data_IF_864291724524
#
_entry.id   IF_864291724524
#
_cell.length_a   1.000
_cell.length_b   1.000
_cell.length_c   1.000
_cell.angle_alpha   90.00
_cell.angle_beta   90.00
_cell.angle_gamma   90.00
#
_symmetry.space_group_name_H-M   'P 1'
#
loop_
_entity.id
_entity.type
_entity.pdbx_description
1 polymer ?
#
# COMPACT_ATOMS: atom_id res chain seq x y z
N UNK A 1 -1.26 20.99 34.57
CA UNK A 1 -2.09 20.10 33.45
C UNK A 1 -2.47 20.89 32.43
N UNK A 2 -2.00 20.53 31.23
CA UNK A 2 -3.31 21.38 29.95
C UNK A 2 -4.46 20.69 29.94
N UNK A 3 -5.63 20.98 30.08
CA UNK A 3 -6.69 20.66 29.65
C UNK A 3 -7.19 21.14 28.47
N UNK A 4 -7.45 20.28 27.47
CA UNK A 4 -8.12 20.66 26.24
C UNK A 4 -9.39 20.74 26.10
N UNK A 5 -10.33 21.70 26.18
CA UNK A 5 -11.34 22.07 25.88
C UNK A 5 -11.73 21.25 25.32
N UNK A 6 -13.14 20.32 25.39
CA UNK A 6 -13.49 18.88 24.35
C UNK A 6 -14.11 20.00 23.59
N UNK A 7 -15.20 21.31 23.48
CA UNK A 7 -16.09 21.95 22.63
C UNK A 7 -14.70 22.60 21.56
N UNK A 8 -13.40 22.94 21.84
CA UNK A 8 -12.59 23.59 20.59
C UNK A 8 -12.26 22.15 19.99
N UNK A 9 -12.99 20.72 20.16
CA UNK A 9 -12.74 19.88 19.24
C UNK A 9 -13.77 19.99 17.99
N UNK A 10 -12.96 20.23 16.55
CA UNK A 10 -14.09 20.67 15.44
C UNK A 10 -14.87 19.26 15.03
N UNK A 11 -15.88 19.06 14.35
CA UNK A 11 -16.56 18.49 13.87
C UNK A 11 -16.21 17.09 13.18
N UNK A 12 -16.84 15.59 13.07
CA UNK A 12 -16.63 15.04 11.90
C UNK A 12 -17.03 16.08 10.89
N UNK A 13 -17.11 16.07 9.48
CA UNK A 13 -18.18 16.42 9.08
C UNK A 13 -19.60 15.37 8.77
N UNK A 14 -20.08 15.41 8.83
CA UNK A 14 -21.90 14.39 8.91
C UNK A 14 -21.96 14.35 7.19
N UNK A 15 -21.60 14.75 6.21
CA UNK A 15 -21.57 14.85 4.92
C UNK A 15 -20.62 15.60 4.21
N UNK A 16 -20.30 15.75 2.56
CA UNK A 16 -19.39 16.64 2.54
C UNK A 16 -20.23 16.65 1.13
N UNK A 17 -20.00 18.11 1.36
CA UNK A 17 -20.41 18.35 -0.49
C UNK A 17 -19.32 19.18 -1.31
N UNK A 18 -19.53 18.85 -3.01
CA UNK A 18 -18.68 18.84 -3.68
C UNK A 18 -17.89 20.76 -3.87
N UNK A 19 -18.70 21.70 -3.51
CA UNK A 19 -18.53 23.10 -3.28
C UNK A 19 -17.85 23.15 -2.12
N UNK A 20 -17.91 22.89 -0.88
CA UNK A 20 -17.34 23.12 0.55
C UNK A 20 -15.94 22.55 -0.02
N UNK A 21 -15.74 21.09 -0.46
CA UNK A 21 -14.38 20.89 -0.59
C UNK A 21 -13.52 21.49 -1.75
N UNK A 22 -14.18 21.84 -3.04
CA UNK A 22 -13.03 23.16 -3.34
C UNK A 22 -13.22 24.11 -2.83
N UNK A 23 -14.26 24.34 -2.09
CA UNK A 23 -13.77 25.91 -1.20
C UNK A 23 -12.80 25.51 -0.32
N UNK A 24 -12.56 24.49 0.64
CA UNK A 24 -11.89 24.29 1.86
C UNK A 24 -10.41 24.03 0.86
N UNK A 25 -10.04 23.27 -0.41
CA UNK A 25 -9.08 22.99 -1.41
C UNK A 25 -8.68 24.47 -1.49
N UNK A 26 -9.60 25.05 -2.46
CA UNK A 26 -9.26 26.73 -3.19
C UNK A 26 -8.31 27.57 -1.46
N UNK A 27 -9.08 28.00 -0.33
CA UNK A 27 -8.57 28.79 0.63
C UNK A 27 -7.60 27.70 1.64
N UNK A 28 -7.25 26.75 1.10
CA UNK A 28 -6.51 26.34 2.25
C UNK A 28 -6.61 26.04 3.86
N UNK A 29 -8.03 26.26 3.90
CA UNK A 29 -8.40 26.50 5.08
C UNK A 29 -7.93 24.90 6.34
N UNK A 30 -7.14 24.53 6.81
CA UNK A 30 -6.31 23.51 7.30
C UNK A 30 -7.43 22.71 8.07
N UNK A 31 -8.41 23.59 8.94
CA UNK A 31 -9.20 22.80 10.04
C UNK A 31 -10.33 22.30 9.00
N UNK A 32 -10.84 23.06 7.89
CA UNK A 32 -11.85 22.14 7.45
C UNK A 32 -11.18 20.96 6.20
N UNK A 33 -10.18 20.98 6.37
CA UNK A 33 -9.35 19.90 5.33
C UNK A 33 -9.14 18.95 6.04
N UNK A 34 -8.72 19.26 7.86
CA UNK A 34 -8.83 18.05 8.38
C UNK A 34 -10.23 17.27 8.45
N UNK A 35 -11.26 18.54 9.02
CA UNK A 35 -12.53 17.71 8.85
C UNK A 35 -13.13 16.56 7.70
N UNK A 36 -12.24 17.30 6.60
CA UNK A 36 -12.98 16.29 5.18
C UNK A 36 -11.95 15.07 5.16
N UNK A 37 -10.82 14.78 5.72
CA UNK A 37 -9.71 14.09 5.80
C UNK A 37 -10.82 13.27 6.72
N UNK A 38 -11.04 13.27 7.84
CA UNK A 38 -11.42 12.58 8.82
C UNK A 38 -12.76 11.46 8.20
N UNK A 39 -13.57 12.61 7.55
CA UNK A 39 -15.09 12.13 6.85
C UNK A 39 -14.25 10.52 5.90
N UNK A 40 -13.24 11.04 4.75
CA UNK A 40 -13.27 10.30 3.74
C UNK A 40 -12.44 8.96 4.56
N UNK A 41 -11.42 9.04 5.76
CA UNK A 41 -10.69 8.07 6.23
C UNK A 41 -11.99 6.82 7.10
N UNK A 42 -12.93 7.71 7.19
CA UNK A 42 -13.89 6.91 8.51
C UNK A 42 -15.27 6.28 7.25
N UNK A 43 -15.70 6.66 5.96
CA UNK A 43 -16.62 6.25 5.06
C UNK A 43 -16.30 5.64 3.88
N UNK A 44 -15.09 6.00 3.43
CA UNK A 44 -14.46 5.12 2.22
C UNK A 44 -13.52 3.70 2.52
N UNK A 45 -14.05 3.04 2.20
CA UNK A 45 -13.41 1.72 2.76
C UNK A 45 -12.13 1.45 2.24
N UNK A 46 -12.27 1.94 0.95
CA UNK A 46 -10.67 1.91 0.11
C UNK A 46 -9.24 2.85 0.82
N UNK A 47 -9.75 3.99 1.28
CA UNK A 47 -9.15 4.98 1.76
C UNK A 47 -9.00 4.11 3.36
N UNK A 48 -9.42 3.78 4.13
CA UNK A 48 -9.17 3.19 5.22
C UNK A 48 -8.52 2.10 5.51
N UNK A 49 -8.83 1.15 4.41
CA UNK A 49 -8.08 0.11 3.94
C UNK A 49 -6.55 0.30 4.30
N UNK A 50 -5.97 1.12 3.01
CA UNK A 50 -5.33 1.67 2.66
C UNK A 50 -4.14 2.51 3.86
N UNK A 51 -4.83 3.39 4.10
CA UNK A 51 -4.14 3.40 5.62
C UNK A 51 -3.88 2.66 6.50
N UNK A 52 -4.69 2.06 6.87
CA UNK A 52 -4.23 0.92 8.19
C UNK A 52 -3.06 0.49 7.26
N UNK A 53 -3.21 -0.19 6.28
CA UNK A 53 -1.86 -1.26 5.74
C UNK A 53 -0.68 -0.49 5.82
N UNK A 54 -0.66 0.75 5.58
CA UNK A 54 0.53 1.63 5.58
C UNK A 54 0.92 1.77 7.17
N UNK A 55 -0.10 2.10 7.81
CA UNK A 55 0.39 2.15 9.33
C UNK A 55 0.44 1.21 9.91
N UNK A 56 0.23 -0.03 9.30
CA UNK A 56 0.73 -1.67 10.28
C UNK A 56 2.03 -1.61 10.02
N UNK A 57 2.33 -1.71 8.70
CA UNK A 57 3.51 -1.78 8.36
C UNK A 57 4.45 -0.78 8.57
N UNK A 58 4.40 0.22 8.83
CA UNK A 58 5.19 0.89 9.74
C UNK A 58 5.66 0.43 11.44
N UNK A 59 4.60 0.17 11.90
CA UNK A 59 4.43 -0.64 12.83
C UNK A 59 5.02 -1.78 13.58
N UNK A 60 4.70 -2.53 12.17
CA UNK A 60 5.42 -4.02 12.58
C UNK A 60 7.23 -4.10 12.72
N UNK A 61 7.92 -3.06 12.01
CA UNK A 61 9.21 -3.30 11.90
C UNK A 61 10.09 -3.36 13.70
N UNK A 62 10.57 -4.18 13.73
CA UNK A 62 11.61 -4.23 14.98
C UNK A 62 11.78 -3.54 15.62
N UNK A 63 12.58 -2.58 16.40
CA UNK A 63 12.80 -1.71 16.97
C UNK A 63 14.12 -1.85 17.37
N UNK A 64 15.18 -1.40 17.57
CA UNK A 64 16.66 -1.11 18.19
C UNK A 64 16.99 -0.03 18.60
N UNK A 65 18.01 -0.50 19.72
CA UNK A 65 18.87 0.94 20.25
C UNK A 65 20.57 0.15 19.96
N UNK A 66 21.33 1.37 19.30
CA UNK A 66 22.76 1.07 19.67
C UNK A 66 23.30 2.14 20.64
N UNK A 67 23.98 1.47 21.87
CA UNK A 67 24.52 2.55 22.72
C UNK A 67 25.99 1.92 23.22
N UNK A 68 26.56 2.44 23.30
CA UNK A 68 27.89 2.02 23.97
C UNK A 68 27.96 1.68 25.42
N UNK A 69 26.73 2.65 26.58
CA UNK A 69 26.71 2.16 27.75
C UNK A 69 25.50 0.88 27.76
N UNK A 70 26.06 0.04 28.45
CA UNK A 70 25.12 -1.44 28.50
C UNK A 70 24.16 -1.11 29.46
N UNK A 71 24.45 -0.24 30.69
CA UNK A 71 23.58 0.33 31.32
C UNK A 71 21.90 1.07 30.92
N UNK A 72 22.43 2.12 29.82
CA UNK A 72 21.14 3.02 29.18
C UNK A 72 20.73 2.27 28.19
N UNK A 73 21.63 1.58 27.44
CA UNK A 73 21.07 0.75 26.46
C UNK A 73 19.94 -0.41 26.72
N UNK A 74 20.17 -1.00 27.94
CA UNK A 74 18.96 -2.01 28.55
C UNK A 74 17.67 -1.11 29.42
N UNK A 75 17.93 -0.32 29.36
CA UNK A 75 17.31 0.96 30.33
C UNK A 75 16.04 1.57 29.14
N UNK A 76 16.83 1.84 28.14
CA UNK A 76 15.75 2.16 27.10
C UNK A 76 15.34 1.25 26.20
N UNK A 77 16.19 0.10 25.93
CA UNK A 77 15.50 -1.31 25.33
C UNK A 77 14.20 -1.39 26.18
N UNK A 78 13.88 -1.99 27.52
CA UNK A 78 13.11 -1.88 28.85
C UNK A 78 12.68 -0.62 28.17
N UNK A 79 12.13 0.54 27.90
CA UNK A 79 11.09 1.60 27.86
C UNK A 79 10.37 1.14 26.45
N UNK A 80 11.00 0.93 25.40
CA UNK A 80 10.33 0.74 23.63
C UNK A 80 9.97 -0.64 24.19
N UNK A 81 10.23 -1.67 24.10
CA UNK A 81 9.80 -3.15 24.77
C UNK A 81 8.26 -3.14 25.05
N UNK A 82 7.56 -2.32 26.10
CA UNK A 82 6.25 -1.64 26.67
C UNK A 82 5.41 -1.45 25.48
N UNK A 83 4.40 -2.13 25.88
CA UNK A 83 2.91 -2.14 24.88
C UNK A 83 2.52 -0.33 25.16
N UNK A 84 2.66 0.50 26.03
CA UNK A 84 2.53 1.80 25.82
C UNK A 84 3.09 2.69 24.97
N UNK A 85 4.18 2.13 24.74
CA UNK A 85 5.53 2.00 23.77
C UNK A 85 4.78 2.10 22.57
N UNK A 86 4.59 0.90 22.04
CA UNK A 86 3.83 0.57 20.50
C UNK A 86 2.94 1.03 20.90
N UNK A 87 1.95 1.17 21.32
CA UNK A 87 0.67 1.99 21.44
C UNK A 87 0.91 3.73 20.60
N UNK A 88 1.89 4.16 21.37
CA UNK A 88 2.88 5.39 21.19
C UNK A 88 2.65 5.96 19.54
N UNK A 89 3.83 4.61 19.28
CA UNK A 89 4.18 4.03 17.74
C UNK A 89 3.14 4.42 16.97
N UNK A 90 2.09 3.54 17.18
CA UNK A 90 0.72 3.59 16.28
C UNK A 90 0.01 4.42 16.30
N UNK A 91 -0.06 5.55 17.54
CA UNK A 91 -0.98 6.67 17.81
C UNK A 91 0.33 8.00 16.34
N UNK A 92 1.51 7.54 16.74
CA UNK A 92 2.43 8.55 15.98
C UNK A 92 2.35 8.37 13.99
N UNK A 93 1.97 7.45 13.56
CA UNK A 93 1.47 6.95 12.38
C UNK A 93 0.62 7.35 11.75
N UNK A 94 -0.23 8.04 12.45
CA UNK A 94 -1.60 8.97 12.19
C UNK A 94 -1.12 10.04 11.46
N UNK A 95 0.19 10.73 11.91
CA UNK A 95 0.55 11.63 10.69
C UNK A 95 1.07 11.27 9.52
N UNK A 96 0.86 10.23 9.13
CA UNK A 96 0.51 9.85 7.49
C UNK A 96 -0.37 10.65 7.10
N UNK A 97 -1.57 10.34 7.61
CA UNK A 97 -2.85 11.28 7.02
C UNK A 97 -2.53 12.35 6.93
N UNK A 98 -2.35 13.12 8.35
CA UNK A 98 -2.53 14.76 8.58
C UNK A 98 -1.24 15.75 8.06
N UNK A 99 0.07 14.83 7.96
CA UNK A 99 1.11 15.38 7.74
C UNK A 99 1.89 15.62 9.30
N UNK A 100 1.15 15.15 10.48
CA UNK A 100 1.61 15.56 11.91
C UNK A 100 0.96 14.84 12.85
N UNK A 101 1.31 14.35 14.04
CA UNK A 101 0.87 13.88 15.14
C UNK A 101 1.56 14.35 16.36
N UNK A 102 0.49 15.13 17.08
CA UNK A 102 1.00 15.65 18.26
C UNK A 102 0.05 15.11 19.40
N UNK A 103 0.96 15.29 21.21
CA UNK A 103 0.89 14.41 22.24
C UNK A 103 0.74 15.78 23.20
N UNK A 104 0.35 15.13 24.21
CA UNK A 104 0.70 16.31 25.70
C UNK A 104 1.65 15.54 26.32
N UNK A 105 2.30 16.16 26.73
CA UNK A 105 3.76 15.07 26.96
C UNK A 105 3.09 15.95 28.60
N UNK A 106 3.68 14.93 29.15
CA UNK A 106 3.49 14.88 30.98
C UNK A 106 4.70 13.65 31.77
N UNK A 107 5.82 14.80 32.18
CA UNK A 107 6.27 13.95 33.31
C UNK A 107 6.34 13.09 33.84
N UNK A 108 6.33 12.02 34.08
CA UNK A 108 5.81 11.36 35.83
C UNK A 108 7.21 10.38 35.98
N UNK A 109 7.25 10.53 37.64
CA UNK A 109 8.38 9.74 38.44
C UNK A 109 7.82 8.29 38.57
N UNK A 110 8.04 7.44 38.25
CA UNK A 110 7.79 5.79 39.08
C UNK A 110 8.96 5.65 39.27
N UNK A 111 8.98 4.99 40.56
CA UNK A 111 10.07 4.54 41.12
C UNK A 111 11.27 5.21 41.36
N UNK A 112 12.47 5.54 40.77
CA UNK A 112 13.83 6.31 40.83
C UNK A 112 13.61 7.00 39.39
N UNK A 113 12.43 6.36 37.97
CA UNK A 113 12.99 7.17 37.11
C UNK A 113 11.82 7.67 36.40
N UNK A 114 12.44 8.92 35.87
CA UNK A 114 11.56 9.76 35.20
C UNK A 114 11.08 9.67 33.60
N UNK A 115 9.62 9.09 33.54
CA UNK A 115 9.16 8.30 32.01
C UNK A 115 8.21 9.51 31.52
N UNK A 116 8.09 9.68 30.41
CA UNK A 116 7.42 10.51 29.19
C UNK A 116 5.29 9.81 29.41
N UNK A 117 4.42 10.23 30.34
CA UNK A 117 3.05 10.42 29.17
C UNK A 117 2.38 10.99 28.45
N UNK A 118 2.35 10.73 27.28
CA UNK A 118 2.10 10.93 26.05
C UNK A 118 0.60 10.42 25.96
N UNK A 119 -0.37 11.47 25.80
CA UNK A 119 -1.49 11.98 25.43
C UNK A 119 -1.66 12.23 23.35
N UNK A 120 -2.25 11.15 22.92
CA UNK A 120 -2.75 12.05 21.85
C UNK A 120 -3.51 12.89 22.20
N UNK A 121 -3.33 13.97 21.07
CA UNK A 121 -4.16 14.89 20.96
C UNK A 121 -4.69 15.02 18.89
N UNK A 122 -6.03 14.98 19.33
CA UNK A 122 -6.65 14.61 18.01
C UNK A 122 -6.29 16.08 16.93
N UNK A 123 -6.04 15.63 15.62
CA UNK A 123 -5.64 16.73 14.81
C UNK A 123 -6.72 17.80 14.67
N UNK A 124 -7.93 17.85 15.19
CA UNK A 124 -9.52 18.50 14.93
C UNK A 124 -9.22 19.74 16.25
N UNK A 125 -8.21 19.55 16.55
CA UNK A 125 -7.99 20.62 17.75
C UNK A 125 -7.04 21.95 17.04
N UNK A 126 -6.76 21.46 16.24
CA UNK A 126 -5.59 22.10 15.37
C UNK A 126 -6.47 23.10 14.63
N UNK A 127 -5.39 24.14 14.94
CA UNK A 127 -5.70 25.69 13.24
C UNK A 127 -4.49 26.05 13.17
N UNK A 128 -4.45 26.52 11.70
CA UNK A 128 -2.98 27.37 11.87
C UNK A 128 -3.13 28.24 11.16
N UNK A 129 -2.04 29.06 11.26
CA UNK A 129 -2.04 30.70 11.14
C UNK A 129 -1.53 31.00 9.61
N UNK A 130 -1.44 32.05 8.81
CA UNK A 130 -1.59 32.44 7.65
C UNK A 130 0.47 32.23 7.89
N UNK A 131 1.36 31.83 8.55
CA UNK A 131 2.52 31.29 8.77
C UNK A 131 2.83 30.52 9.07
N UNK A 132 1.70 29.09 8.61
CA UNK A 132 1.73 27.89 8.81
C UNK A 132 2.33 27.69 9.98
N UNK A 133 2.05 28.10 11.56
CA UNK A 133 2.43 27.95 12.65
C UNK A 133 0.97 26.98 13.03
N UNK A 134 1.42 26.35 13.63
CA UNK A 134 -0.08 25.26 14.06
C UNK A 134 -0.48 25.68 15.73
N UNK A 135 -1.25 25.91 16.09
CA UNK A 135 -1.91 26.28 17.37
C UNK A 135 -3.37 25.79 17.73
N UNK A 136 -3.57 25.86 19.00
CA UNK A 136 -4.65 25.25 19.16
C UNK A 136 -5.13 26.53 20.43
N UNK A 137 -7.04 26.46 20.62
CA UNK A 137 -7.70 27.06 20.40
C UNK A 137 -7.77 26.68 22.40
N UNK A 138 -7.11 27.56 23.47
CA UNK A 138 -7.48 27.15 24.69
C UNK A 138 -7.94 28.95 25.83
N UNK A 139 -9.49 28.67 26.08
CA UNK A 139 -10.15 30.15 26.95
C UNK A 139 -9.89 31.42 25.88
N UNK A 140 -10.44 31.11 24.83
CA UNK A 140 -10.39 32.21 23.62
C UNK A 140 -8.63 32.61 23.07
N UNK A 141 -7.26 31.94 23.83
CA UNK A 141 -6.41 32.48 23.42
C UNK A 141 -5.93 31.58 22.65
N UNK A 142 -4.95 31.85 21.55
CA UNK A 142 -4.27 30.99 19.92
C UNK A 142 -3.03 30.79 21.23
N UNK A 143 -2.50 29.34 21.19
CA UNK A 143 -1.42 28.86 21.80
C UNK A 143 -0.72 28.09 20.89
N UNK A 144 0.33 28.87 20.50
CA UNK A 144 1.44 28.23 18.97
C UNK A 144 2.18 27.03 20.04
N UNK A 145 2.16 25.85 19.02
CA UNK A 145 2.70 24.48 19.24
C UNK A 145 4.13 24.95 19.50
N UNK A 146 4.43 25.28 18.92
CA UNK A 146 6.17 25.97 18.82
C UNK A 146 6.85 25.78 20.30
N UNK A 147 5.54 27.42 20.47
CA UNK A 147 6.03 28.08 22.23
C UNK A 147 5.61 27.12 23.51
N UNK A 148 5.15 25.21 23.06
CA UNK A 148 4.49 24.83 24.22
C UNK A 148 5.54 23.78 24.66
N UNK A 149 6.17 23.39 25.14
CA UNK A 149 6.74 22.49 26.25
C UNK A 149 6.14 21.37 26.18
N UNK A 150 5.19 21.49 26.67
CA UNK A 150 4.56 20.26 27.01
C UNK A 150 3.53 19.49 25.83
N UNK A 151 3.61 19.83 24.24
CA UNK A 151 3.38 19.37 23.39
C UNK A 151 4.55 18.67 22.80
N UNK A 152 5.02 17.29 22.81
CA UNK A 152 5.61 16.83 21.67
C UNK A 152 4.62 16.66 20.34
N UNK A 153 5.57 17.23 19.00
CA UNK A 153 5.17 16.91 18.09
C UNK A 153 5.94 16.30 16.86
N UNK A 154 5.49 15.15 16.13
CA UNK A 154 5.74 14.57 15.16
C UNK A 154 5.46 15.02 13.74
N UNK A 155 6.15 15.45 12.81
CA UNK A 155 6.24 15.81 11.61
C UNK A 155 6.48 14.54 11.00
N UNK A 156 5.83 14.49 9.63
CA UNK A 156 5.45 13.35 8.79
C UNK A 156 5.47 14.00 7.44
N UNK A 157 6.43 14.63 6.90
CA UNK A 157 6.03 15.32 5.24
C UNK A 157 6.04 14.09 4.36
N UNK A 158 5.07 14.19 3.38
CA UNK A 158 4.81 13.31 2.24
C UNK A 158 5.57 13.81 0.69
N UNK A 159 5.63 15.70 1.19
CA UNK A 159 6.20 16.06 0.58
C UNK A 159 7.08 17.64 0.90
N UNK A 160 7.38 18.36 0.36
CA UNK A 160 8.15 19.22 0.41
C UNK A 160 7.79 20.79 0.51
N UNK A 161 6.34 20.61 0.02
CA UNK A 161 5.59 22.18 -0.10
C UNK A 161 5.19 22.51 1.44
N UNK A 162 4.49 23.29 1.26
CA UNK A 162 3.70 24.10 2.81
C UNK A 162 3.32 22.97 3.30
N UNK A 163 3.25 23.16 4.98
CA UNK A 163 2.70 22.50 5.82
C UNK A 163 1.35 21.71 5.20
N UNK A 164 0.22 22.43 4.28
CA UNK A 164 -0.87 21.31 3.86
C UNK A 164 -0.19 20.34 2.76
N UNK A 165 0.33 20.91 1.97
CA UNK A 165 0.97 20.11 1.45
C UNK A 165 1.80 18.29 2.00
N UNK A 166 2.67 18.77 2.96
CA UNK A 166 2.84 17.44 3.46
C UNK A 166 2.04 16.37 4.12
N UNK A 167 0.59 16.95 4.09
CA UNK A 167 -0.10 16.00 4.25
C UNK A 167 -0.52 15.13 3.57
N UNK A 168 -0.35 13.73 3.36
CA UNK A 168 -0.51 12.84 2.51
C UNK A 168 -2.43 12.82 1.59
N UNK A 169 -3.22 12.90 2.63
CA UNK A 169 -4.26 13.37 2.41
C UNK A 169 -4.49 14.69 1.43
N UNK A 170 -3.72 15.74 1.20
CA UNK A 170 -3.73 16.69 0.92
C UNK A 170 -4.54 16.07 -1.02
N UNK A 171 -2.90 15.19 -1.55
CA UNK A 171 -3.32 14.71 -2.69
C UNK A 171 -4.32 13.99 -2.89
N UNK A 172 -4.81 12.50 -1.88
CA UNK A 172 -6.18 11.93 -1.89
C UNK A 172 -7.03 12.31 -1.89
N UNK A 173 -7.71 14.04 -1.54
CA UNK A 173 -8.58 14.23 -1.06
C UNK A 173 -9.48 14.29 -2.90
N UNK A 174 -8.89 14.64 -3.29
CA UNK A 174 -9.13 15.18 -5.41
C UNK A 174 -9.88 14.21 -5.56
N UNK A 175 -9.02 12.81 -5.68
CA UNK A 175 -9.73 11.71 -6.25
C UNK A 175 -10.53 10.82 -5.28
N UNK A 176 -10.62 11.35 -4.29
CA UNK A 176 -11.70 10.72 -2.92
C UNK A 176 -12.97 11.50 -3.36
N UNK A 177 -13.49 13.06 -3.54
CA UNK A 177 -14.41 13.48 -4.01
C UNK A 177 -14.96 13.21 -5.68
N UNK A 178 -13.66 13.01 -6.17
CA UNK A 178 -14.77 12.57 -7.79
C UNK A 178 -15.30 11.22 -7.92
N UNK A 179 -14.30 10.06 -6.58
CA UNK A 179 -15.57 9.06 -6.45
C UNK A 179 -16.83 9.16 -5.59
N UNK A 180 -17.14 9.91 -4.61
CA UNK A 180 -17.73 10.12 -4.14
C UNK A 180 -19.12 10.93 -4.83
N UNK A 181 -18.79 11.64 -5.76
CA UNK A 181 -19.70 12.42 -6.53
C UNK A 181 -20.01 11.82 -7.49
N UNK A 182 -19.27 10.89 -8.39
CA UNK A 182 -19.55 9.83 -9.37
C UNK A 182 -20.32 8.66 -8.77
N UNK A 183 -20.55 8.58 -7.67
CA UNK A 183 -21.58 7.46 -7.02
C UNK A 183 -22.43 8.25 -6.91
N UNK A 184 -22.89 9.35 -6.17
CA UNK A 184 -23.76 10.09 -5.85
C UNK A 184 -24.44 10.06 -7.34
N UNK A 185 -24.24 10.64 -8.96
CA UNK A 185 -24.77 10.52 -9.71
C UNK A 185 -24.67 9.45 -10.04
N UNK A 186 -24.52 8.38 -10.25
CA UNK A 186 -24.81 7.05 -10.86
C UNK A 186 -26.04 6.71 -9.87
N UNK A 187 -26.18 6.71 -7.98
CA UNK A 187 -27.47 6.12 -7.41
C UNK A 187 -28.29 7.13 -8.59
N UNK A 188 -28.39 8.35 -8.67
CA UNK A 188 -29.55 9.71 -9.48
C UNK A 188 -29.75 8.82 -10.59
N UNK A 189 -28.55 8.17 -11.40
CA UNK A 189 -28.94 7.59 -12.66
C UNK A 189 -29.79 5.81 -12.83
N UNK A 190 -28.98 5.18 -11.77
CA UNK A 190 -30.20 3.98 -11.45
C UNK A 190 -31.54 4.06 -11.01
N UNK A 191 -31.49 5.65 -9.91
CA UNK A 191 -33.39 5.70 -9.88
C UNK A 191 -34.22 6.09 -10.91
N UNK A 192 -33.20 6.63 -12.13
CA UNK A 192 -34.03 7.00 -13.30
C UNK A 192 -33.96 5.74 -14.12
N UNK A 193 -32.56 5.27 -14.63
CA UNK A 193 -33.18 3.83 -15.40
C UNK A 193 -34.31 2.66 -14.34
N UNK A 194 -34.46 2.44 -13.27
CA UNK A 194 -35.58 1.87 -12.54
C UNK A 194 -36.61 2.68 -12.94
N UNK A 195 -36.98 3.62 -13.15
CA UNK A 195 -38.47 4.38 -13.33
C UNK A 195 -38.06 5.58 -14.38
N UNK A 196 -37.56 4.44 -15.80
CA UNK A 196 -37.47 5.58 -16.84
C UNK A 196 -38.41 6.85 -16.99
N UNK A 197 -38.03 8.38 -17.43
CA UNK A 197 -39.15 9.30 -18.16
C UNK A 197 -39.49 8.81 -19.11
N UNK A 198 -40.60 8.99 -18.87
CA UNK A 198 -42.00 8.95 -20.10
C UNK A 198 -42.32 10.27 -20.64
N UNK A 199 -41.89 10.47 -21.84
CA UNK A 199 -42.02 11.14 -22.48
C UNK A 199 -43.16 11.32 -23.58
N UNK A 200 -43.53 12.03 -23.37
CA UNK A 200 -45.20 12.30 -24.05
C UNK A 200 -45.13 13.70 -25.19
N UNK A 201 -45.18 13.49 -26.65
CA UNK A 201 -45.21 14.53 -27.68
C UNK A 201 -46.82 14.50 -28.06
N UNK A 202 -47.37 15.70 -27.85
CA UNK A 202 -48.31 15.69 -28.15
C UNK A 202 -48.42 17.51 -28.79
N UNK A 203 -49.49 17.35 -30.27
CA UNK A 203 -49.92 18.99 -30.87
C UNK A 203 -51.55 19.11 -30.20
N UNK A 204 -51.77 18.29 -29.64
CA UNK A 204 -53.82 18.09 -29.43
C UNK A 204 -54.14 18.99 -28.04
N UNK A 205 -52.98 19.39 -27.11
CA UNK A 205 -53.23 19.45 -25.85
C UNK A 205 -53.19 21.15 -26.18
N UNK A 206 -53.92 22.10 -26.11
CA UNK A 206 -54.86 23.75 -26.26
C UNK A 206 -55.46 24.12 -25.37
N UNK A 207 -55.26 23.66 -23.86
CA UNK A 207 -55.76 24.05 -22.63
C UNK A 207 -55.11 23.74 -21.56
N UNK A 208 -54.67 24.49 -20.66
CA UNK A 208 -54.19 23.81 -19.39
C UNK A 208 -55.03 22.49 -19.08
N UNK A 209 -56.09 22.50 -18.64
CA UNK A 209 -57.17 21.04 -18.09
C UNK A 209 -56.56 20.17 -18.78
N UNK A 210 -56.08 20.03 -20.04
CA UNK A 210 -55.97 18.98 -21.24
C UNK A 210 -54.65 18.88 -20.72
N UNK A 211 -53.85 19.58 -20.74
CA UNK A 211 -52.31 19.22 -20.31
C UNK A 211 -52.30 18.25 -18.81
N UNK A 212 -52.81 18.62 -18.33
CA UNK A 212 -53.32 18.34 -16.54
C UNK A 212 -54.03 16.69 -16.59
N UNK A 213 -54.85 16.56 -17.24
CA UNK A 213 -55.52 15.04 -17.61
C UNK A 213 -54.55 14.34 -18.31
N UNK A 214 -53.73 14.63 -19.20
CA UNK A 214 -52.86 13.59 -19.99
C UNK A 214 -51.71 13.39 -18.84
N UNK A 215 -51.53 14.17 -18.41
CA UNK A 215 -50.09 14.22 -16.94
C UNK A 215 -50.67 12.93 -16.33
N UNK A 216 -52.19 13.61 -15.31
CA UNK A 216 -52.26 12.51 -15.00
C UNK A 216 -52.95 10.94 -15.63
N UNK A 217 -53.10 10.27 -16.65
CA UNK A 217 -52.71 9.70 -17.49
C UNK A 217 -51.28 9.06 -17.82
N UNK A 218 -50.68 9.92 -18.15
CA UNK A 218 -49.03 9.28 -17.79
C UNK A 218 -48.47 8.78 -16.38
N UNK A 219 -48.71 9.59 -15.37
CA UNK A 219 -48.67 8.87 -13.71
C UNK A 219 -49.40 8.15 -13.72
N UNK A 220 -50.58 7.87 -14.24
CA UNK A 220 -51.15 6.39 -13.97
C UNK A 220 -50.80 4.90 -14.79
N UNK A 221 -50.13 5.82 -16.03
CA UNK A 221 -49.98 4.75 -16.94
C UNK A 221 -48.43 3.96 -15.97
N UNK A 222 -48.03 4.60 -15.17
CA UNK A 222 -46.72 4.58 -14.38
C UNK A 222 -46.94 3.33 -13.46
N UNK A 223 -48.52 3.07 -12.72
CA UNK A 223 -48.80 2.30 -12.08
C UNK A 223 -49.88 1.06 -12.50
N UNK A 224 -50.20 1.65 -13.82
CA UNK A 224 -51.37 0.59 -14.22
C UNK A 224 -51.03 0.50 -15.89
N UNK A 225 -50.68 -1.00 -16.54
CA UNK A 225 -50.41 -1.15 -17.19
C UNK A 225 -51.35 -0.95 -18.91
N UNK A 226 -52.19 0.18 -18.60
CA UNK A 226 -52.88 0.64 -19.67
C UNK A 226 -52.93 2.01 -19.98
N UNK A 227 -53.28 2.69 -21.02
CA UNK A 227 -53.54 3.96 -20.95
C UNK A 227 -54.17 4.16 -22.49
N UNK A 228 -54.61 5.49 -23.14
CA UNK A 228 -55.29 6.10 -23.80
C UNK A 228 -55.06 7.40 -24.15
N UNK A 229 -54.70 7.00 -25.50
CA UNK A 229 -53.75 8.61 -26.54
C UNK A 229 -54.18 8.74 -27.60
N UNK A 230 -54.28 9.81 -28.45
CA UNK A 230 -55.14 9.95 -29.85
C UNK A 230 -53.97 9.69 -30.97
N UNK A 231 -54.34 9.38 -31.82
CA UNK A 231 -53.42 8.60 -33.00
C UNK A 231 -51.94 9.20 -33.16
N UNK A 232 -52.08 10.30 -32.92
CA UNK A 232 -50.88 11.20 -33.44
C UNK A 232 -49.91 11.64 -32.23
N UNK A 233 -50.28 11.20 -30.64
CA UNK A 233 -49.76 11.04 -29.80
C UNK A 233 -48.90 10.13 -29.53
N UNK A 234 -47.04 10.49 -29.29
CA UNK A 234 -45.99 9.80 -28.97
C UNK A 234 -45.41 9.36 -27.72
N UNK A 235 -45.56 8.17 -27.38
CA UNK A 235 -44.87 8.23 -26.21
C UNK A 235 -43.49 7.30 -26.01
N UNK A 236 -42.57 8.17 -25.48
CA UNK A 236 -41.52 7.34 -25.49
C UNK A 236 -40.82 7.15 -23.89
N UNK A 237 -40.01 5.83 -24.19
CA UNK A 237 -39.38 5.74 -22.68
C UNK A 237 -37.90 6.57 -23.21
N UNK A 238 -37.82 6.75 -22.36
CA UNK A 238 -35.70 7.72 -22.23
C UNK A 238 -34.91 6.66 -21.94
N UNK A 239 -34.45 5.86 -22.96
CA UNK A 239 -33.20 4.86 -22.50
C UNK A 239 -31.76 5.44 -22.97
N UNK A 240 -31.02 5.72 -21.96
CA UNK A 240 -30.04 6.17 -21.80
C UNK A 240 -29.10 4.97 -22.77
N UNK A 241 -28.41 5.46 -23.60
CA UNK A 241 -27.47 4.33 -23.98
C UNK A 241 -26.21 4.21 -24.05
N UNK A 242 -26.04 4.23 -22.66
CA UNK A 242 -24.41 4.36 -21.66
C UNK A 242 -24.97 3.21 -21.12
N UNK A 243 -23.53 2.53 -21.39
CA UNK A 243 -23.75 0.76 -20.58
C UNK A 243 -22.95 1.07 -18.91
N UNK A 244 -23.81 -0.05 -18.27
CA UNK A 244 -23.87 0.04 -16.55
C UNK A 244 -21.96 -0.08 -16.17
N UNK A 245 -21.72 -0.22 -16.91
CA UNK A 245 -19.88 -0.90 -17.29
C UNK A 245 -18.66 0.44 -17.15
N UNK A 246 -19.14 1.29 -17.45
CA UNK A 246 -18.24 2.46 -17.67
C UNK A 246 -18.29 3.15 -16.82
N UNK A 247 -19.65 3.51 -15.89
CA UNK A 247 -19.52 4.17 -14.63
C UNK A 247 -18.70 3.11 -13.34
N UNK A 248 -18.32 1.71 -13.23
CA UNK A 248 -17.93 0.88 -12.57
C UNK A 248 -16.85 0.46 -12.89
N UNK A 249 -16.15 1.00 -13.80
CA UNK A 249 -14.71 1.26 -14.38
C UNK A 249 -14.46 2.42 -13.66
N UNK A 250 -14.72 3.83 -13.92
CA UNK A 250 -14.62 4.76 -13.21
C UNK A 250 -14.01 4.61 -11.96
N UNK A 251 -15.23 4.08 -11.28
CA UNK A 251 -14.91 3.85 -9.63
C UNK A 251 -13.48 2.96 -9.00
N UNK A 252 -13.25 2.19 -9.88
CA UNK A 252 -12.32 0.68 -10.54
C UNK A 252 -10.98 1.80 -10.42
N UNK A 253 -10.77 2.84 -11.47
CA UNK A 253 -9.97 3.88 -11.45
C UNK A 253 -9.55 4.89 -10.05
N UNK A 254 -10.72 5.10 -9.94
CA UNK A 254 -10.81 5.95 -8.30
C UNK A 254 -9.69 5.30 -7.28
N UNK A 255 -10.45 3.80 -7.05
CA UNK A 255 -10.08 2.82 -6.17
C UNK A 255 -8.70 2.53 -6.19
N UNK A 256 -8.37 2.35 -7.69
CA UNK A 256 -6.15 2.25 -7.97
C UNK A 256 -5.86 3.72 -7.97
N UNK A 257 -5.93 4.49 -8.00
CA UNK A 257 -5.96 5.83 -7.99
C UNK A 257 -5.26 6.44 -6.21
N UNK A 258 -6.56 6.03 -5.57
CA UNK A 258 -6.43 6.35 -4.14
C UNK A 258 -5.09 5.17 -3.34
N UNK A 259 -5.40 3.92 -4.47
CA UNK A 259 -4.11 2.98 -3.67
C UNK A 259 -2.64 3.29 -4.41
N UNK A 260 -2.21 4.03 -5.49
CA UNK A 260 -1.35 4.50 -5.94
C UNK A 260 -0.60 5.75 -5.00
N UNK A 261 -1.29 6.84 -4.45
CA UNK A 261 -1.56 7.42 -3.51
C UNK A 261 -0.84 7.97 -2.66
N UNK A 262 -1.47 6.49 -1.90
CA UNK A 262 -1.26 5.82 -0.58
C UNK A 262 -0.42 4.75 0.13
N UNK A 263 -0.29 3.23 -1.00
CA UNK A 263 0.41 2.71 -0.91
C UNK A 263 1.47 2.27 -1.83
N UNK A 264 1.37 3.20 -3.23
CA UNK A 264 2.34 3.44 -4.46
C UNK A 264 1.92 2.25 -4.81
N UNK A 265 0.93 1.25 -4.73
CA UNK A 265 0.79 0.53 -5.84
C UNK A 265 -0.21 0.00 -5.84
N UNK A 266 -0.89 -0.51 -6.99
CA UNK A 266 -2.31 -1.60 -7.19
C UNK A 266 -2.01 -2.47 -7.72
N UNK A 267 -2.71 -3.75 -7.10
CA UNK A 267 -2.68 -5.14 -7.68
C UNK A 267 -3.74 -4.58 -9.16
N UNK A 268 -2.09 -5.03 -10.22
CA UNK A 268 -3.13 -5.42 -11.46
C UNK A 268 -4.41 -6.35 -11.42
N UNK A 269 -5.59 -5.75 -11.81
CA UNK A 269 -6.72 -7.16 -11.96
C UNK A 269 -6.56 -8.01 -12.53
N UNK A 270 -5.60 -7.84 -13.52
CA UNK A 270 -5.37 -9.17 -14.51
C UNK A 270 -4.25 -10.12 -13.77
N UNK A 271 -4.21 -10.14 -12.57
CA UNK A 271 -3.15 -11.22 -11.96
C UNK A 271 -3.51 -12.28 -11.65
N UNK A 272 -4.52 -12.52 -12.26
CA UNK A 272 -5.37 -13.88 -12.04
C UNK A 272 -5.35 -15.21 -13.05
N UNK A 273 -4.17 -14.67 -14.07
CA UNK A 273 -3.92 -15.95 -15.40
C UNK A 273 -2.54 -16.06 -15.64
N UNK A 274 -1.51 -14.86 -15.35
CA UNK A 274 -0.30 -15.54 -15.77
C UNK A 274 0.92 -14.47 -14.77
N UNK A 275 1.05 -15.53 -13.85
CA UNK A 275 2.20 -15.45 -13.15
C UNK A 275 2.39 -14.35 -11.71
N UNK A 276 1.67 -15.21 -10.63
CA UNK A 276 1.21 -14.75 -9.12
C UNK A 276 2.27 -14.02 -7.98
N UNK A 277 3.47 -15.14 -8.39
CA UNK A 277 4.47 -15.20 -7.56
C UNK A 277 5.30 -13.71 -7.48
N UNK A 278 6.35 -13.62 -8.98
CA UNK A 278 6.70 -12.34 -8.88
C UNK A 278 6.15 -10.91 -9.20
N UNK A 279 5.07 -11.08 -9.24
CA UNK A 279 4.27 -9.65 -8.59
C UNK A 279 3.73 -9.81 -7.27
N UNK A 280 3.65 -10.74 -6.58
CA UNK A 280 3.71 -10.29 -5.26
C UNK A 280 4.80 -10.11 -4.31
N UNK A 281 5.82 -10.62 -4.98
CA UNK A 281 6.96 -10.26 -4.33
C UNK A 281 7.50 -8.57 -4.58
N UNK A 282 7.15 -8.08 -5.84
CA UNK A 282 7.03 -6.59 -6.34
C UNK A 282 6.44 -5.92 -5.40
N UNK A 283 5.25 -6.57 -5.30
CA UNK A 283 4.53 -5.75 -3.81
C UNK A 283 5.09 -5.63 -2.72
N UNK A 284 5.20 -6.49 -2.14
CA UNK A 284 5.86 -6.50 -0.70
C UNK A 284 7.26 -5.89 -0.79
N UNK A 285 7.68 -5.46 -1.66
CA UNK A 285 8.71 -4.36 -2.02
C UNK A 285 8.66 -3.40 -2.03
N UNK A 286 7.20 -2.48 -2.80
CA UNK A 286 7.18 -1.19 -2.60
C UNK A 286 6.49 -0.94 -1.65
N UNK A 287 6.06 -1.99 -0.70
CA UNK A 287 5.07 -1.68 0.74
C UNK A 287 6.33 -1.63 1.62
N UNK A 288 6.77 -2.07 1.97
CA UNK A 288 8.48 -2.28 2.30
C UNK A 288 9.32 -0.52 2.20
N UNK A 289 9.97 -0.72 1.09
CA UNK A 289 10.35 0.60 0.63
C UNK A 289 9.46 1.85 1.55
N UNK A 290 7.85 1.97 1.03
CA UNK A 290 6.85 3.33 1.72
C UNK A 290 6.99 3.16 3.45
N UNK A 291 7.04 1.75 3.54
CA UNK A 291 7.04 1.62 5.18
C UNK A 291 8.88 2.07 5.95
N UNK A 292 9.69 1.81 4.77
CA UNK A 292 11.20 2.33 5.61
C UNK A 292 11.22 3.83 5.33
N UNK A 293 10.63 4.55 4.74
CA UNK A 293 10.51 6.00 4.56
C UNK A 293 9.93 6.43 5.63
N UNK A 294 8.74 6.19 6.07
CA UNK A 294 8.04 6.56 7.21
C UNK A 294 8.01 5.97 8.22
N UNK A 295 9.27 5.11 8.48
CA UNK A 295 9.91 4.97 9.76
C UNK A 295 11.35 5.78 9.84
N UNK A 296 11.76 6.48 9.05
CA UNK A 296 12.59 7.42 9.29
C UNK A 296 12.37 8.79 9.97
N UNK A 297 11.00 9.20 9.52
CA UNK A 297 10.78 9.91 10.00
C UNK A 297 10.40 9.82 11.25
N UNK A 298 9.58 8.74 11.52
CA UNK A 298 9.35 8.42 13.10
C UNK A 298 10.51 8.22 14.16
N UNK A 299 11.36 7.61 13.33
CA UNK A 299 13.32 7.96 14.34
C UNK A 299 13.53 8.69 14.68
N UNK A 300 13.59 9.82 13.75
CA UNK A 300 13.93 11.29 14.91
C UNK A 300 13.34 11.89 15.01
N UNK A 301 12.00 11.42 15.50
CA UNK A 301 10.76 11.98 16.57
C UNK A 301 11.08 10.95 17.65
N UNK A 302 10.90 9.97 18.19
CA UNK A 302 11.28 8.73 18.66
C UNK A 302 12.73 8.86 19.22
N UNK A 303 14.32 8.97 18.68
CA UNK A 303 15.24 9.44 18.98
C UNK A 303 15.28 10.88 20.22
N UNK A 304 14.34 11.87 19.74
CA UNK A 304 14.64 13.39 20.05
C UNK A 304 13.64 13.01 21.37
N UNK A 305 12.74 12.44 21.83
CA UNK A 305 12.13 11.76 23.00
C UNK A 305 12.80 10.44 24.33
N UNK A 306 13.65 9.68 23.06
CA UNK A 306 14.31 8.91 24.07
C UNK A 306 15.90 9.92 24.65
N UNK A 307 16.17 10.88 24.08
CA UNK A 307 17.54 11.82 24.28
C UNK A 307 16.70 12.47 25.71
N UNK A 308 15.54 12.91 25.77
CA UNK A 308 14.61 13.72 26.63
C UNK A 308 14.79 12.80 28.22
N UNK A 309 14.11 11.47 27.68
CA UNK A 309 13.95 10.33 28.69
C UNK A 309 15.58 9.95 29.15
N UNK A 310 16.89 9.77 28.72
CA UNK A 310 18.13 10.05 29.04
C UNK A 310 18.53 10.91 29.91
N UNK A 311 18.31 12.25 29.28
CA UNK A 311 18.71 13.67 30.33
C UNK A 311 18.04 13.54 31.73
N UNK A 312 17.31 12.96 31.78
CA UNK A 312 16.00 13.00 32.92
C UNK A 312 16.11 12.00 34.23
N UNK A 313 17.14 11.04 33.28
CA UNK A 313 17.51 9.81 34.22
C UNK A 313 18.87 9.53 34.72
N UNK A 314 19.42 10.51 33.67
CA UNK A 314 20.86 10.12 34.02
C UNK A 314 22.13 11.51 33.49
N UNK A 315 22.60 11.71 34.61
CA UNK A 315 23.84 12.67 34.77
C UNK A 315 24.78 12.89 33.79
N UNK A 316 24.79 11.77 32.81
CA UNK A 316 25.65 11.55 31.87
C UNK A 316 25.29 10.67 31.26
N UNK A 317 24.64 11.53 29.73
CA UNK A 317 23.63 10.92 29.15
C UNK A 317 24.90 10.09 28.08
N UNK A 318 24.47 8.67 27.44
CA UNK A 318 25.27 8.54 26.78
C UNK A 318 25.07 8.59 25.22
N UNK A 319 25.81 8.66 24.41
CA UNK A 319 25.25 8.98 22.93
C UNK A 319 24.69 7.28 22.22
N UNK A 320 23.48 7.70 21.62
CA UNK A 320 22.88 5.95 21.16
C UNK A 320 22.27 6.56 19.88
N UNK A 321 21.71 5.56 19.53
CA UNK A 321 20.71 5.63 17.98
C UNK A 321 19.94 4.60 18.01
N UNK A 322 18.10 5.51 17.80
CA UNK A 322 17.58 4.33 18.09
C UNK A 322 17.11 4.10 15.94
N UNK A 323 17.18 3.13 16.11
CA UNK A 323 16.81 2.19 14.27
C UNK A 323 14.92 1.62 14.24
N UNK A 324 14.46 1.36 13.68
CA UNK A 324 13.64 0.63 12.75
C UNK A 324 14.32 -0.62 11.85
N UNK A 325 14.21 -1.89 12.09
CA UNK A 325 14.74 -2.85 11.34
C UNK A 325 14.02 -3.32 10.50
N UNK A 326 14.48 -2.87 9.06
CA UNK A 326 13.46 -3.15 7.45
C UNK A 326 14.13 -4.32 7.22
N UNK A 327 15.36 -5.03 7.27
CA UNK A 327 16.11 -5.53 6.64
C UNK A 327 15.18 -6.64 6.93
N UNK A 328 15.40 -7.75 5.01
CA UNK A 328 14.46 -8.80 5.06
C UNK A 328 15.04 -9.63 5.07
N UNK A 329 14.56 -11.18 5.82
CA UNK A 329 14.98 -12.12 5.52
C UNK A 329 15.80 -12.98 4.46
N UNK A 330 15.73 -12.10 3.28
CA UNK A 330 16.41 -12.64 1.53
C UNK A 330 17.51 -11.73 1.63
N UNK A 331 17.56 -10.75 2.44
CA UNK A 331 18.49 -9.45 2.05
C UNK A 331 19.71 -10.09 3.29
N UNK A 332 19.30 -10.71 4.41
CA UNK A 332 20.16 -11.28 4.95
C UNK A 332 21.10 -12.66 4.07
N UNK A 333 20.37 -13.52 3.46
CA UNK A 333 20.72 -14.50 3.24
C UNK A 333 21.61 -14.03 1.63
N UNK A 334 21.59 -12.83 1.13
CA UNK A 334 22.17 -12.18 -0.17
C UNK A 334 23.50 -11.85 0.75
N UNK A 335 23.09 -10.94 1.89
CA UNK A 335 24.65 -10.38 2.63
C UNK A 335 25.34 -11.66 3.09
N UNK A 336 24.86 -12.65 3.71
CA UNK A 336 25.72 -13.43 4.40
C UNK A 336 26.47 -14.46 2.70
N UNK A 337 25.75 -14.30 1.74
CA UNK A 337 26.23 -14.99 0.45
C UNK A 337 27.38 -13.93 0.28
N UNK A 338 27.61 -12.71 -0.10
CA UNK A 338 28.38 -12.13 0.03
C UNK A 338 29.22 -11.20 0.62
N UNK A 339 29.25 -11.73 2.00
CA UNK A 339 30.44 -11.87 3.18
C UNK A 339 30.96 -12.99 2.93
N UNK A 340 30.10 -14.49 2.82
CA UNK A 340 31.02 -15.42 2.04
C UNK A 340 32.20 -15.58 1.44
N UNK A 341 31.82 -14.88 0.36
CA UNK A 341 32.26 -14.62 -1.29
C UNK A 341 33.30 -13.85 -0.43
N UNK A 342 33.81 -12.76 0.22
CA UNK A 342 34.41 -11.63 0.54
C UNK A 342 35.15 -12.68 1.50
N UNK A 343 35.18 -13.56 2.72
CA UNK A 343 35.73 -13.73 3.55
C UNK A 343 36.43 -15.23 2.38
N UNK A 344 36.15 -15.76 1.34
CA UNK A 344 36.31 -16.90 0.74
C UNK A 344 37.79 -15.97 -0.17
N UNK A 345 37.84 -14.70 -0.32
CA UNK A 345 38.64 -13.94 -1.39
C UNK A 345 39.71 -14.02 -0.29
N UNK A 346 39.86 -14.09 0.81
CA UNK A 346 40.90 -14.21 1.93
C UNK A 346 40.63 -12.55 3.03
N UNK A 347 40.02 -12.00 2.75
CA UNK A 347 39.51 -11.06 3.56
C UNK A 347 38.76 -11.38 4.80
N UNK A 348 39.46 -10.60 6.16
CA UNK A 348 39.00 -10.87 6.84
C UNK A 348 37.64 -10.15 7.43
N UNK A 349 36.56 -10.20 7.86
CA UNK A 349 35.42 -9.25 8.51
C UNK A 349 35.07 -9.44 9.86
N UNK A 350 35.66 -8.09 10.91
CA UNK A 350 35.21 -8.05 12.06
C UNK A 350 34.00 -8.46 12.61
N UNK A 351 34.03 -9.09 13.44
CA UNK A 351 32.69 -9.18 14.08
C UNK A 351 31.66 -8.74 14.48
N UNK A 352 32.51 -7.37 14.99
CA UNK A 352 31.55 -6.52 15.54
C UNK A 352 31.11 -5.92 13.94
N UNK A 353 31.34 -5.99 13.06
CA UNK A 353 30.74 -5.26 11.68
C UNK A 353 30.05 -5.88 11.68
N UNK A 354 29.59 -7.30 11.68
CA UNK A 354 28.41 -8.60 10.84
C UNK A 354 27.76 -8.30 12.29
N UNK A 355 27.92 -8.27 13.76
CA UNK A 355 26.82 -7.62 14.82
C UNK A 355 26.22 -6.60 14.37
N UNK A 356 26.76 -5.53 14.18
CA UNK A 356 25.93 -4.81 13.52
C UNK A 356 25.29 -4.60 11.95
N UNK A 357 25.53 -5.29 11.21
CA UNK A 357 24.97 -5.03 10.21
C UNK A 357 23.84 -6.22 10.29
N UNK A 358 24.05 -7.10 10.51
CA UNK A 358 22.75 -8.29 10.91
C UNK A 358 22.01 -7.96 12.18
N UNK A 359 22.15 -6.93 13.23
CA UNK A 359 21.76 -6.29 14.48
C UNK A 359 21.66 -7.53 15.31
N UNK A 360 22.96 -8.65 15.46
CA UNK A 360 22.56 -9.49 16.32
C UNK A 360 23.41 -9.25 17.57
N UNK A 361 22.90 -9.37 18.62
CA UNK A 361 23.33 -9.08 19.80
C UNK A 361 24.28 -10.11 20.25
N UNK A 362 25.78 -9.70 20.65
CA UNK A 362 26.12 -11.38 21.31
C UNK A 362 27.03 -12.00 20.51
N UNK A 363 27.30 -11.56 19.14
CA UNK A 363 27.75 -12.32 17.95
C UNK A 363 29.56 -12.95 18.64
N UNK A 364 29.26 -13.96 18.72
CA UNK A 364 30.47 -14.75 19.25
C UNK A 364 31.71 -15.62 18.56
N UNK A 365 32.77 -15.50 18.05
CA UNK A 365 33.48 -16.11 16.92
C UNK A 365 33.99 -17.48 17.81
N UNK A 366 32.95 -18.70 17.52
CA UNK A 366 33.28 -20.21 17.88
C UNK A 366 34.86 -20.43 17.71
N UNK A 367 35.64 -20.94 18.48
CA UNK A 367 36.79 -21.39 18.06
C UNK A 367 36.99 -23.08 17.38
N UNK A 368 37.07 -22.43 16.34
CA UNK A 368 36.76 -23.71 15.48
C UNK A 368 38.75 -25.07 15.72
N UNK A 369 38.17 -25.86 16.73
CA UNK A 369 39.73 -26.61 16.46
C UNK A 369 39.22 -27.42 14.67
N UNK A 370 40.76 -27.31 13.86
CA UNK A 370 41.18 -27.42 12.46
C UNK A 370 40.33 -28.81 12.05
N UNK A 371 40.04 -29.88 13.08
CA UNK A 371 39.08 -30.87 12.32
C UNK A 371 37.51 -30.76 11.73
N UNK A 372 37.02 -29.20 12.32
CA UNK A 372 35.10 -28.76 11.86
C UNK A 372 35.56 -28.35 10.67
N UNK A 373 37.20 -28.18 9.79
CA UNK A 373 37.04 -27.43 8.52
C UNK A 373 36.87 -28.58 7.19
N UNK A 374 37.43 -29.42 7.84
CA UNK A 374 37.45 -31.01 6.65
C UNK A 374 35.82 -31.54 6.97
N UNK A 375 35.34 -31.46 7.94
CA UNK A 375 33.84 -31.45 8.42
C UNK A 375 32.81 -31.05 7.84
N UNK A 376 33.33 -29.38 7.77
CA UNK A 376 32.13 -28.90 7.08
C UNK A 376 32.33 -28.64 5.48
N UNK A 377 33.80 -28.60 4.95
CA UNK A 377 34.08 -29.11 3.52
C UNK A 377 33.70 -30.54 2.56
N UNK A 378 33.58 -31.31 3.64
CA UNK A 378 33.37 -32.39 3.47
C UNK A 378 31.68 -32.68 3.15
N UNK A 379 30.98 -31.71 4.47
CA UNK A 379 29.24 -31.10 4.36
C UNK A 379 28.94 -30.33 3.02
N UNK A 380 30.01 -29.44 2.34
CA UNK A 380 29.83 -28.41 1.86
C UNK A 380 30.13 -29.14 0.41
N UNK A 381 31.40 -30.33 0.02
CA UNK A 381 31.07 -31.42 -0.86
C UNK A 381 30.15 -32.21 -1.50
N UNK A 382 29.89 -32.46 -0.18
CA UNK A 382 28.80 -33.82 -0.18
C UNK A 382 27.18 -33.13 -0.51
N UNK A 383 26.86 -31.57 -0.10
CA UNK A 383 25.93 -30.87 -0.33
C UNK A 383 26.10 -30.51 -1.89
N UNK A 384 27.40 -30.01 -2.46
CA UNK A 384 27.11 -29.99 -3.61
C UNK A 384 27.14 -30.96 -4.63
N UNK A 385 27.79 -31.93 -4.09
CA UNK A 385 27.74 -33.47 -5.03
C UNK A 385 25.84 -33.91 -4.50
N UNK A 386 25.07 -33.56 -3.77
CA UNK A 386 23.68 -34.10 -3.61
C UNK A 386 23.08 -33.02 -4.40
N UNK A 387 23.85 -31.56 -5.04
CA UNK A 387 23.19 -30.88 -5.53
C UNK A 387 23.22 -31.17 -7.27
N UNK A 388 25.15 -31.59 -7.67
CA UNK A 388 25.31 -31.79 -8.89
C UNK A 388 24.54 -33.35 -9.25
N UNK A 389 23.91 -34.02 -8.09
CA UNK A 389 23.44 -35.20 -8.09
C UNK A 389 22.04 -35.52 -8.97
N UNK A 390 21.76 -34.05 -7.87
CA UNK A 390 20.56 -33.92 -8.32
C UNK A 390 20.07 -32.32 -9.66
N UNK A 391 21.10 -32.59 -9.77
CA UNK A 391 21.18 -31.33 -11.25
C UNK A 391 21.47 -32.41 -12.00
N UNK A 392 22.27 -33.57 -11.78
CA UNK A 392 22.56 -34.65 -13.02
C UNK A 392 21.18 -35.95 -12.91
N UNK A 393 20.08 -36.18 -12.02
CA UNK A 393 19.20 -36.62 -11.77
C UNK A 393 17.84 -35.40 -12.29
N UNK A 394 18.24 -34.18 -12.62
CA UNK A 394 17.35 -33.37 -12.83
C UNK A 394 17.85 -33.01 -14.19
N UNK A 395 18.80 -33.35 -14.60
CA UNK A 395 19.34 -33.25 -15.88
C UNK A 395 18.56 -34.94 -16.68
N UNK A 396 18.17 -35.84 -15.80
CA UNK A 396 17.85 -37.06 -16.60
C UNK A 396 16.50 -36.80 -16.48
N UNK A 397 15.45 -35.61 -15.71
CA UNK A 397 14.56 -35.60 -16.08
C UNK A 397 14.46 -34.64 -16.19
N UNK A 398 14.92 -34.03 -17.39
CA UNK A 398 14.33 -33.26 -18.88
C UNK A 398 12.87 -34.02 -18.83
N UNK A 399 11.73 -33.38 -18.37
CA UNK A 399 10.44 -33.72 -19.08
C UNK A 399 11.46 -32.97 -20.73
N UNK A 400 12.12 -33.85 -21.22
CA UNK A 400 11.65 -33.45 -23.04
C UNK A 400 10.41 -33.72 -23.37
N UNK A 401 9.65 -33.10 -23.95
CA UNK A 401 8.50 -33.57 -24.62
C UNK A 401 8.80 -34.56 -25.78
N UNK A 402 8.57 -36.30 -25.28
CA UNK A 402 9.03 -37.03 -25.97
C UNK A 402 8.84 -37.01 -27.36
N UNK A 403 9.76 -37.43 -28.53
CA UNK A 403 9.83 -37.47 -30.00
C UNK A 403 8.39 -37.93 -30.26
N UNK A 404 7.36 -38.56 -29.46
CA UNK A 404 6.01 -38.62 -29.67
C UNK A 404 5.22 -37.85 -29.89
N UNK A 405 5.40 -36.60 -28.62
CA UNK A 405 4.69 -35.49 -28.68
C UNK A 405 4.84 -34.69 -29.51
N UNK A 406 6.67 -34.54 -30.18
CA UNK A 406 6.85 -33.82 -30.98
C UNK A 406 6.17 -34.20 -32.64
N UNK A 407 6.21 -35.21 -33.18
CA UNK A 407 5.14 -35.66 -34.08
C UNK A 407 3.87 -35.52 -34.49
N UNK A 408 3.49 -35.88 -33.04
CA UNK A 408 1.99 -35.39 -32.61
C UNK A 408 1.49 -34.09 -32.92
N UNK A 409 2.18 -33.10 -32.82
CA UNK A 409 2.25 -31.49 -32.66
C UNK A 409 2.16 -30.86 -34.25
N UNK A 410 3.44 -31.75 -34.70
CA UNK A 410 3.56 -31.67 -35.75
C UNK A 410 2.49 -32.31 -37.02
N UNK A 411 1.92 -33.18 -36.56
CA UNK A 411 1.14 -33.60 -37.48
C UNK A 411 -0.46 -32.56 -37.48
N UNK A 412 -0.70 -32.43 -35.85
CA UNK A 412 -1.28 -31.26 -35.62
C UNK A 412 -1.29 -30.04 -36.48
N UNK A 413 -0.14 -29.56 -36.76
CA UNK A 413 0.16 -28.28 -37.63
C UNK A 413 -0.02 -28.60 -39.08
N UNK A 414 0.03 -29.58 -39.57
CA UNK A 414 -0.74 -30.01 -41.04
C UNK A 414 -1.99 -29.45 -41.02
N UNK A 415 -2.53 -30.49 -40.07
CA UNK A 415 -3.85 -30.38 -39.90
C UNK A 415 -4.82 -29.26 -39.51
N UNK A 416 -4.09 -27.92 -39.28
CA UNK A 416 -4.74 -26.51 -38.58
C UNK A 416 -4.63 -25.99 -39.56
N UNK A 417 -5.36 -25.11 -40.04
CA UNK A 417 -5.46 -23.76 -40.84
C UNK A 417 -4.94 -22.22 -40.38
N UNK A 418 -4.96 -22.21 -39.25
CA UNK A 418 -4.42 -21.59 -38.16
C UNK A 418 -3.78 -21.05 -37.09
N UNK A 419 -2.90 -20.90 -36.26
CA UNK A 419 -2.21 -20.31 -35.13
C UNK A 419 -2.79 -20.79 -34.06
N UNK A 420 -4.40 -20.00 -33.94
CA UNK A 420 -5.41 -19.92 -32.51
C UNK A 420 -5.65 -21.24 -32.50
N UNK A 421 -6.46 -21.91 -33.84
CA UNK A 421 -6.99 -23.53 -33.85
C UNK A 421 -5.68 -24.42 -33.09
N UNK A 422 -4.91 -24.38 -33.61
CA UNK A 422 -3.38 -25.18 -33.13
C UNK A 422 -3.39 -25.06 -31.63
N UNK A 423 -3.37 -24.15 -30.82
CA UNK A 423 -3.04 -23.32 -29.23
C UNK A 423 -4.79 -24.50 -29.01
N UNK A 424 -5.10 -24.15 -29.12
CA UNK A 424 -6.39 -24.59 -28.61
C UNK A 424 -6.57 -26.39 -28.27
N UNK A 425 -5.90 -26.70 -29.44
CA UNK A 425 -5.96 -28.39 -29.95
C UNK A 425 -5.15 -28.59 -28.64
N UNK A 426 -4.05 -28.24 -28.73
CA UNK A 426 -2.91 -28.60 -28.06
C UNK A 426 -2.69 -28.55 -26.46
N UNK A 427 -3.40 -27.39 -26.08
CA UNK A 427 -4.45 -27.16 -24.59
C UNK A 427 -5.67 -28.21 -24.18
N UNK A 428 -6.31 -28.44 -24.84
CA UNK A 428 -7.38 -29.69 -24.93
C UNK A 428 -6.67 -31.04 -24.61
N UNK A 429 -5.60 -31.33 -25.23
CA UNK A 429 -5.09 -33.14 -25.20
C UNK A 429 -3.77 -32.76 -24.01
N UNK A 430 -3.38 -31.87 -23.73
CA UNK A 430 -2.53 -31.61 -22.88
C UNK A 430 -2.48 -30.72 -21.46
N UNK A 431 -3.18 -30.05 -20.82
CA UNK A 431 -3.66 -29.45 -19.89
C UNK A 431 -2.51 -29.06 -18.73
N UNK A 432 -1.62 -30.12 -18.73
CA UNK A 432 -0.95 -29.82 -17.73
C UNK A 432 0.55 -29.37 -17.69
N UNK A 433 0.91 -28.92 -19.62
CA UNK A 433 1.83 -28.58 -20.06
C UNK A 433 1.90 -27.24 -20.05
N UNK A 434 2.91 -26.64 -19.74
CA UNK A 434 2.76 -24.87 -19.66
C UNK A 434 3.12 -24.28 -21.07
N UNK A 435 2.38 -24.09 -21.93
CA UNK A 435 2.85 -23.43 -23.11
C UNK A 435 4.17 -22.72 -23.66
N UNK A 436 4.85 -22.02 -22.47
CA UNK A 436 6.03 -21.24 -22.69
C UNK A 436 7.28 -22.41 -22.50
N UNK A 437 7.16 -23.38 -21.56
CA UNK A 437 8.00 -24.61 -21.55
C UNK A 437 8.12 -25.39 -23.07
N UNK A 438 6.59 -25.46 -23.75
CA UNK A 438 6.45 -26.07 -25.03
C UNK A 438 7.24 -25.44 -25.86
N UNK A 439 6.92 -24.12 -26.04
CA UNK A 439 7.74 -23.13 -26.76
C UNK A 439 9.15 -23.12 -26.91
N UNK A 440 9.74 -23.02 -25.78
CA UNK A 440 11.30 -22.81 -25.15
C UNK A 440 11.80 -24.44 -25.75
N UNK A 441 11.17 -25.72 -25.42
CA UNK A 441 11.49 -26.83 -25.89
C UNK A 441 11.59 -27.11 -27.71
N UNK A 442 10.29 -26.72 -28.52
CA UNK A 442 10.51 -26.56 -29.99
C UNK A 442 11.21 -25.37 -30.50
N UNK A 443 11.61 -24.34 -29.56
CA UNK A 443 12.99 -23.05 -30.38
C UNK A 443 14.31 -24.14 -29.82
N UNK A 444 14.10 -24.61 -29.38
CA UNK A 444 16.01 -25.45 -28.97
C UNK A 444 15.67 -26.52 -30.04
N UNK A 445 14.82 -27.24 -30.10
CA UNK A 445 14.99 -28.54 -31.22
C UNK A 445 14.86 -28.06 -32.48
N UNK A 446 14.41 -26.73 -32.83
CA UNK A 446 14.45 -26.25 -34.57
C UNK A 446 15.89 -25.40 -34.28
N UNK A 447 16.54 -25.08 -33.15
CA UNK A 447 18.16 -24.26 -33.13
C UNK A 447 18.75 -25.58 -33.47
N UNK A 448 18.37 -26.77 -32.96
CA UNK A 448 19.47 -27.73 -33.30
C UNK A 448 19.94 -28.50 -34.24
N UNK A 449 18.57 -28.77 -35.19
CA UNK A 449 17.73 -29.10 -36.42
C UNK A 449 18.58 -27.79 -37.33
N UNK A 450 18.67 -27.02 -36.98
CA UNK A 450 19.48 -26.04 -37.86
C UNK A 450 20.89 -25.57 -38.11
N UNK A 451 21.58 -25.80 -36.85
CA UNK A 451 22.61 -26.09 -36.68
C UNK A 451 23.34 -27.83 -37.38
N UNK A 452 22.19 -28.85 -37.02
CA UNK A 452 22.86 -30.06 -37.67
C UNK A 452 22.89 -29.53 -39.11
N UNK A 453 21.85 -29.28 -39.73
CA UNK A 453 21.84 -28.86 -41.05
C UNK A 453 23.00 -28.01 -41.78
N UNK A 454 23.27 -27.05 -41.14
CA UNK A 454 24.32 -26.04 -41.25
C UNK A 454 25.87 -27.16 -41.44
N UNK A 455 25.85 -27.88 -40.30
CA UNK A 455 27.33 -28.98 -40.25
C UNK A 455 26.72 -29.78 -41.74
N UNK A 456 25.75 -30.22 -42.28
CA UNK A 456 25.50 -31.24 -43.07
C UNK A 456 25.92 -30.45 -44.51
N UNK A 457 25.89 -29.30 -44.49
CA UNK A 457 26.22 -28.51 -45.65
C UNK A 457 27.42 -27.98 -46.06
N UNK A 458 28.29 -27.96 -44.90
CA UNK A 458 29.63 -27.93 -44.85
C UNK A 458 30.31 -29.05 -44.49
N UNK A 459 29.93 -29.95 -45.47
CA UNK A 459 30.48 -31.33 -45.83
C UNK A 459 30.44 -31.62 -46.79
N UNK A 460 29.54 -31.01 -48.06
CA UNK A 460 29.89 -31.07 -49.04
C UNK A 460 30.52 -30.45 -50.12
#
# INVERSE_FOLDING_TARGET
MRILNKTARKSVASSVDFDSIIAALNSENFSELISIYDYFKRFDPQIASEVMKRRFKMCSFPMFITCKDETQRIFLQNYISKSDFRKFVFEMSAAVVYGFAAFLLEWKVKDLNVFPKLKYISPRFFSMDDKERLFIYSESKKLFVDECDDIFLHLHPSDSGSFIEQSLFYNVVSIAVLKQLAMSKNISYLDNLSVPPIIAKTTNANSDKEIEELLMQLSNLRSASVGIFNKDDMVELLNSGLSTSTFTDFLRYCDEAISKLISGQVLAGNAVQNGTQALGNVHEEVRLNVGEMDTLFLSKSIQKLLEQILKLNFAKPAEFEFVFDTNKEVDEQYLAGVYSTISGMGYEIPAEFLAKTFRIEGLKKKEVSTENYAFNSLVLEKNNRLSKDKIELNSSAEDEISDEIYEKIKAFWEECQSYEELEERIFKEYPNISFEKLKESLDKKIALASMQALLDTGNE
#
